data_IF_796399444183
#
_entry.id   IF_796399444183
#
_cell.length_a   1.000
_cell.length_b   1.000
_cell.length_c   1.000
_cell.angle_alpha   90.00
_cell.angle_beta   90.00
_cell.angle_gamma   90.00
#
_symmetry.space_group_name_H-M   'P 1'
#
loop_
_entity.id
_entity.type
_entity.pdbx_description
1 polymer ?
#
# COMPACT_ATOMS: atom_id res chain seq x y z
N UNK A 1 17.10 -26.12 -30.00
CA UNK A 1 16.73 -26.91 -28.58
C UNK A 1 16.46 -25.89 -27.37
N UNK A 2 15.54 -25.02 -27.18
CA UNK A 2 15.42 -24.36 -26.03
C UNK A 2 15.64 -25.45 -24.60
N UNK A 3 16.29 -25.23 -24.15
CA UNK A 3 16.56 -25.89 -22.32
C UNK A 3 15.08 -25.17 -21.49
N UNK A 4 14.29 -26.38 -21.25
CA UNK A 4 13.25 -26.26 -20.81
C UNK A 4 14.08 -26.21 -19.29
N UNK A 5 14.39 -24.57 -18.52
CA UNK A 5 15.04 -24.36 -17.47
C UNK A 5 13.68 -24.65 -16.39
N UNK A 6 13.74 -25.74 -15.53
CA UNK A 6 12.59 -26.03 -14.45
C UNK A 6 12.76 -25.06 -13.85
N UNK A 7 11.27 -24.56 -13.26
CA UNK A 7 11.33 -23.79 -12.24
C UNK A 7 11.57 -24.67 -10.64
N UNK A 8 12.99 -24.44 -10.61
CA UNK A 8 13.11 -25.11 -9.03
C UNK A 8 12.89 -24.15 -8.18
N UNK A 9 11.99 -24.70 -7.15
CA UNK A 9 11.82 -23.52 -5.41
C UNK A 9 10.44 -22.73 -5.46
N UNK A 10 9.67 -23.01 -4.83
CA UNK A 10 8.29 -22.51 -4.57
C UNK A 10 8.98 -21.22 -3.69
N UNK A 11 8.98 -20.07 -4.21
CA UNK A 11 9.42 -18.85 -3.26
C UNK A 11 7.98 -18.95 -2.37
N UNK A 12 8.70 -18.27 -0.88
CA UNK A 12 7.73 -17.85 -0.02
C UNK A 12 7.03 -16.38 0.01
N UNK A 13 6.06 -15.92 -0.35
CA UNK A 13 5.97 -14.46 -0.07
C UNK A 13 5.15 -14.11 1.15
N UNK A 14 5.73 -13.31 1.29
CA UNK A 14 5.44 -12.55 2.86
C UNK A 14 5.09 -11.03 2.83
N UNK A 15 3.88 -10.80 3.32
CA UNK A 15 3.67 -9.56 3.54
C UNK A 15 4.12 -8.66 4.64
N UNK A 16 4.94 -8.06 4.99
CA UNK A 16 5.19 -7.35 6.04
C UNK A 16 4.20 -5.72 6.25
N UNK A 17 2.94 -6.10 6.64
CA UNK A 17 1.79 -5.38 6.89
C UNK A 17 0.91 -6.40 7.44
N UNK A 18 0.07 -5.47 8.43
CA UNK A 18 -1.18 -5.97 8.81
C UNK A 18 -2.33 -5.45 8.34
N UNK A 19 -1.86 -4.70 7.53
CA UNK A 19 -3.49 -4.07 6.84
C UNK A 19 -4.24 -4.93 6.11
N UNK A 20 -5.33 -4.93 6.53
CA UNK A 20 -6.31 -5.94 5.46
C UNK A 20 -6.41 -5.52 4.39
N UNK A 21 -6.66 -4.24 4.14
CA UNK A 21 -6.57 -3.54 2.52
C UNK A 21 -5.58 -4.23 1.52
N UNK A 22 -4.32 -4.12 1.86
CA UNK A 22 -2.88 -4.60 1.16
C UNK A 22 -3.69 -6.31 1.13
N UNK A 23 -3.47 -7.39 2.18
CA UNK A 23 -3.99 -8.85 2.55
C UNK A 23 -5.10 -8.94 1.32
N UNK A 24 -6.65 -8.39 1.31
CA UNK A 24 -7.70 -8.18 0.28
C UNK A 24 -6.47 -8.09 -1.12
N UNK A 25 -5.87 -7.16 -1.19
CA UNK A 25 -4.99 -7.28 -2.81
C UNK A 25 -5.05 -8.36 -3.23
N UNK A 26 -3.62 -8.53 -2.64
CA UNK A 26 -3.03 -9.99 -2.84
C UNK A 26 -3.83 -11.31 -2.75
N UNK A 27 -4.92 -11.74 -1.70
CA UNK A 27 -6.07 -12.34 -2.03
C UNK A 27 -6.56 -12.52 -3.27
N UNK A 28 -7.19 -11.21 -3.42
CA UNK A 28 -7.81 -10.86 -4.94
C UNK A 28 -7.24 -11.46 -6.40
N UNK A 29 -5.61 -10.89 -5.94
CA UNK A 29 -4.38 -11.53 -7.00
C UNK A 29 -4.76 -13.16 -7.36
N UNK A 30 -4.76 -13.88 -6.13
CA UNK A 30 -4.66 -15.39 -6.08
C UNK A 30 -3.09 -15.48 -5.19
N UNK A 31 -2.72 -14.91 -4.86
CA UNK A 31 -1.11 -15.15 -4.21
C UNK A 31 -1.29 -15.91 -3.23
N UNK A 32 -0.41 -16.69 -2.68
CA UNK A 32 -0.36 -17.28 -1.69
C UNK A 32 0.74 -16.31 -0.46
N UNK A 33 0.76 -16.12 0.62
CA UNK A 33 1.63 -15.16 1.18
C UNK A 33 1.02 -15.14 2.69
N UNK A 34 2.23 -14.93 3.68
CA UNK A 34 2.24 -15.24 4.88
C UNK A 34 2.05 -13.52 5.28
N UNK A 35 1.53 -13.47 6.79
CA UNK A 35 1.12 -12.36 7.07
C UNK A 35 2.89 -11.76 8.48
N UNK A 36 3.78 -11.02 8.38
CA UNK A 36 4.19 -10.85 9.59
C UNK A 36 4.35 -9.60 9.62
N UNK A 37 3.89 -8.60 10.80
CA UNK A 37 4.12 -7.39 11.19
C UNK A 37 5.40 -6.77 11.93
N UNK A 38 5.16 -5.98 10.75
CA UNK A 38 7.30 -5.13 11.07
C UNK A 38 7.23 -4.38 12.30
N UNK A 39 8.53 -5.16 12.66
CA UNK A 39 8.56 -4.28 14.03
C UNK A 39 9.57 -2.92 13.36
N UNK A 40 9.07 -2.13 12.87
CA UNK A 40 9.53 -0.68 12.68
C UNK A 40 7.89 0.71 12.75
N UNK A 41 8.97 1.48 13.56
CA UNK A 41 8.30 2.97 13.74
C UNK A 41 7.94 3.67 12.43
N UNK A 42 6.96 4.11 11.84
CA UNK A 42 6.44 5.31 10.56
C UNK A 42 6.85 6.37 10.78
N UNK A 43 7.95 7.23 10.48
CA UNK A 43 8.98 8.00 10.62
C UNK A 43 7.81 9.17 9.31
N UNK A 44 7.56 10.37 10.00
CA UNK A 44 7.34 11.49 8.94
C UNK A 44 8.65 12.71 9.54
N UNK A 45 9.62 13.13 8.35
CA UNK A 45 10.65 13.80 8.63
C UNK A 45 9.90 15.19 8.04
N UNK A 46 9.91 16.17 9.07
CA UNK A 46 9.59 17.81 8.42
C UNK A 46 10.70 17.69 7.13
N UNK A 47 9.89 18.25 6.05
CA UNK A 47 10.35 18.53 4.75
C UNK A 47 10.54 17.34 3.92
N UNK A 48 10.94 16.10 4.30
CA UNK A 48 10.71 15.24 3.46
C UNK A 48 9.56 15.25 1.85
N UNK A 49 9.65 14.72 1.23
CA UNK A 49 8.57 14.20 0.11
C UNK A 49 7.93 13.65 0.81
N UNK A 50 5.77 13.57 0.57
CA UNK A 50 5.63 12.27 1.05
C UNK A 50 5.63 10.93 0.10
N UNK A 51 6.12 10.93 -1.57
CA UNK A 51 6.57 9.91 -1.93
C UNK A 51 7.91 9.31 -1.32
N UNK A 52 8.30 10.04 -0.80
CA UNK A 52 9.86 10.13 -0.27
C UNK A 52 9.70 9.15 1.35
N UNK A 53 8.67 9.68 2.28
CA UNK A 53 8.29 9.29 3.29
C UNK A 53 7.79 7.80 3.32
N UNK A 54 6.60 7.36 2.42
CA UNK A 54 6.02 5.93 1.96
C UNK A 54 6.92 5.41 1.42
N UNK A 55 8.18 5.89 0.28
CA UNK A 55 9.14 4.35 0.47
C UNK A 55 10.18 4.19 1.23
N UNK A 56 10.66 5.21 2.23
CA UNK A 56 11.35 4.55 3.43
C UNK A 56 10.82 3.92 4.41
N UNK A 57 9.67 4.31 5.06
CA UNK A 57 8.41 2.89 5.65
C UNK A 57 8.68 1.81 4.88
N UNK A 58 8.21 1.70 3.96
CA UNK A 58 8.17 0.61 2.82
C UNK A 58 9.36 -0.27 3.38
N UNK A 59 10.25 0.73 2.73
CA UNK A 59 11.71 -0.27 2.99
C UNK A 59 12.43 -0.69 4.50
N UNK A 60 12.07 0.06 5.42
CA UNK A 60 12.13 -0.19 6.92
C UNK A 60 11.27 -1.05 7.19
N UNK A 61 9.72 -1.31 7.00
CA UNK A 61 8.71 -2.45 6.94
C UNK A 61 9.30 -4.23 6.62
N UNK A 62 9.79 -3.96 5.24
CA UNK A 62 10.42 -4.71 4.56
C UNK A 62 11.58 -5.22 5.13
N UNK A 63 12.59 -4.41 5.53
CA UNK A 63 13.89 -4.88 6.07
C UNK A 63 13.60 -5.01 6.99
N UNK A 64 13.03 -4.95 8.29
CA UNK A 64 12.99 -5.24 10.00
C UNK A 64 12.28 -6.82 9.80
N UNK A 65 11.24 -7.25 9.05
CA UNK A 65 10.66 -8.61 8.45
C UNK A 65 12.13 -9.07 7.94
N UNK A 66 12.38 -9.56 6.94
CA UNK A 66 13.85 -9.76 6.03
C UNK A 66 14.67 -10.42 6.97
N UNK A 67 15.22 -9.38 7.88
CA UNK A 67 15.90 -9.58 8.87
C UNK A 67 15.54 -10.23 9.76
N UNK A 68 14.07 -10.53 10.49
CA UNK A 68 13.54 -11.49 11.05
C UNK A 68 14.02 -13.31 10.60
N UNK A 69 13.53 -13.07 8.82
CA UNK A 69 14.05 -14.47 8.14
C UNK A 69 15.35 -14.54 7.86
N UNK A 70 16.43 -13.83 8.23
CA UNK A 70 17.55 -14.35 7.74
C UNK A 70 18.06 -15.45 8.49
N UNK A 71 18.33 -16.54 7.97
CA UNK A 71 19.02 -17.65 8.82
C UNK A 71 17.46 -18.73 8.90
N UNK A 72 16.47 -18.18 8.91
CA UNK A 72 15.60 -19.23 9.34
C UNK A 72 14.91 -20.48 8.09
N UNK A 73 15.41 -20.16 7.02
CA UNK A 73 15.05 -20.94 6.12
C UNK A 73 15.80 -21.09 4.87
N UNK A 74 16.05 -22.05 4.08
CA UNK A 74 16.70 -22.12 2.42
C UNK A 74 15.88 -21.71 1.59
N UNK A 75 14.66 -21.64 2.50
CA UNK A 75 13.67 -20.84 1.19
C UNK A 75 13.78 -19.16 0.74
N UNK A 76 13.81 -19.60 -0.62
CA UNK A 76 13.56 -18.27 -1.29
C UNK A 76 12.27 -17.28 -0.95
N UNK A 77 12.82 -16.50 -0.35
CA UNK A 77 11.49 -15.58 0.38
C UNK A 77 11.90 -14.05 -0.43
N UNK A 78 10.53 -13.93 -0.82
CA UNK A 78 10.28 -12.61 -1.02
C UNK A 78 9.06 -11.39 -0.13
N UNK A 79 9.71 -11.04 0.51
CA UNK A 79 9.11 -9.74 1.11
C UNK A 79 8.84 -8.42 0.49
N UNK A 80 7.32 -8.44 0.60
CA UNK A 80 6.56 -7.21 0.46
C UNK A 80 6.34 -6.09 1.44
N UNK A 81 7.02 -4.63 1.49
CA UNK A 81 7.12 -4.26 2.20
C UNK A 81 6.28 -2.70 1.20
N UNK A 82 4.93 -2.13 2.25
CA UNK A 82 4.34 -1.29 1.77
C UNK A 82 4.42 0.04 2.46
N UNK A 83 3.76 0.98 1.85
CA UNK A 83 3.35 2.37 3.17
C UNK A 83 2.50 3.23 1.91
N UNK A 84 1.46 3.95 2.57
CA UNK A 84 0.65 4.93 1.65
C UNK A 84 0.75 6.57 2.62
N UNK A 85 0.49 7.50 2.07
CA UNK A 85 1.20 8.91 2.34
C UNK A 85 0.19 9.53 1.69
N UNK A 86 -0.98 10.11 2.33
CA UNK A 86 -1.75 11.35 1.40
C UNK A 86 -1.63 12.89 2.28
N UNK A 87 -1.86 13.21 0.60
CA UNK A 87 -1.43 15.17 1.16
C UNK A 87 -2.51 15.80 -0.01
N UNK A 88 -2.31 16.78 0.75
CA UNK A 88 -3.17 18.29 -0.23
C UNK A 88 -2.69 18.37 -1.34
N UNK A 89 -2.98 18.76 -2.32
CA UNK A 89 -2.15 19.87 -3.39
C UNK A 89 -1.24 20.77 -2.81
N UNK A 90 -0.92 21.59 -1.48
CA UNK A 90 -0.65 22.13 -0.91
C UNK A 90 1.02 21.17 -0.28
N UNK A 91 0.76 19.97 -0.32
CA UNK A 91 2.05 18.97 -0.05
C UNK A 91 1.74 18.66 1.79
N UNK A 92 0.64 19.33 2.26
CA UNK A 92 0.04 19.20 3.60
C UNK A 92 -0.09 17.71 3.82
N UNK A 93 0.36 16.60 4.46
CA UNK A 93 0.48 15.89 4.76
C UNK A 93 -1.23 14.93 5.96
N UNK A 94 -1.60 14.22 5.28
CA UNK A 94 -3.07 13.87 5.83
C UNK A 94 -3.11 12.58 6.72
N UNK A 95 -2.33 12.62 7.80
CA UNK A 95 -2.01 11.41 9.11
C UNK A 95 -3.24 10.38 9.24
N UNK A 96 -3.51 9.06 9.31
CA UNK A 96 -4.51 8.65 10.44
C UNK A 96 -4.86 9.28 10.89
N UNK A 97 -6.26 9.70 11.19
CA UNK A 97 -6.68 10.78 12.23
C UNK A 97 -6.81 10.81 13.54
N UNK A 98 -7.00 9.65 13.89
CA UNK A 98 -7.27 8.53 15.02
C UNK A 98 -8.10 8.87 15.81
N UNK A 99 -9.28 9.59 15.96
CA UNK A 99 -10.15 10.18 16.79
C UNK A 99 -11.57 10.34 15.35
N UNK A 100 -12.87 10.58 15.78
CA UNK A 100 -14.08 10.96 15.22
C UNK A 100 -13.82 13.07 14.71
N UNK A 101 -13.47 13.17 15.20
CA UNK A 101 -13.40 14.51 15.16
C UNK A 101 -12.21 15.40 14.30
N UNK A 102 -10.93 14.40 14.23
CA UNK A 102 -10.05 14.72 13.23
C UNK A 102 -10.23 14.20 12.36
N UNK A 103 -10.85 13.36 12.09
CA UNK A 103 -11.72 11.98 10.73
C UNK A 103 -12.20 13.61 9.85
N UNK A 104 -13.55 14.01 10.41
CA UNK A 104 -14.69 14.93 10.29
C UNK A 104 -13.56 16.54 9.90
N UNK A 105 -12.67 16.77 10.42
CA UNK A 105 -12.00 18.27 10.48
C UNK A 105 -11.19 17.78 8.94
N UNK A 106 -10.38 16.76 9.33
CA UNK A 106 -10.06 16.26 7.59
C UNK A 106 -10.41 16.69 6.56
N UNK A 107 -11.81 15.96 6.32
CA UNK A 107 -12.68 15.94 5.06
C UNK A 107 -13.26 17.29 5.46
N UNK A 108 -13.59 17.61 6.03
CA UNK A 108 -13.97 19.50 5.62
C UNK A 108 -13.19 20.31 5.40
N UNK A 109 -11.58 20.06 5.34
CA UNK A 109 -10.34 20.86 4.94
C UNK A 109 -10.50 19.96 2.92
N UNK A 110 -10.27 18.74 2.87
CA UNK A 110 -10.56 18.11 1.98
C UNK A 110 -11.79 18.56 0.67
N UNK A 111 -12.75 18.64 1.19
CA UNK A 111 -14.46 19.12 0.67
C UNK A 111 -13.98 19.82 -0.55
N UNK A 112 -14.38 19.10 -2.12
CA UNK A 112 -13.83 19.73 -3.47
C UNK A 112 -12.59 20.03 -3.46
N UNK A 113 -11.64 18.96 -2.68
CA UNK A 113 -10.05 19.19 -2.90
C UNK A 113 -9.64 18.13 -3.97
N UNK A 114 -8.16 18.36 -4.17
CA UNK A 114 -7.56 17.42 -4.60
C UNK A 114 -6.58 16.42 -3.60
N UNK A 115 -6.47 15.00 -3.39
CA UNK A 115 -5.57 14.52 -2.46
C UNK A 115 -4.73 13.54 -3.49
N UNK A 116 -3.64 13.56 -3.11
CA UNK A 116 -2.79 12.61 -4.00
C UNK A 116 -1.84 11.57 -2.77
N UNK A 117 -2.24 10.01 -3.16
CA UNK A 117 -2.02 9.24 -2.69
C UNK A 117 -0.48 8.83 -3.14
N UNK A 118 0.04 8.93 -2.49
CA UNK A 118 1.39 7.93 -2.51
C UNK A 118 1.66 6.32 -2.31
N UNK A 119 1.61 5.49 -2.35
CA UNK A 119 1.72 4.31 -2.91
C UNK A 119 3.05 3.42 -2.58
N UNK A 120 4.12 3.14 -2.03
CA UNK A 120 4.93 2.37 -2.02
C UNK A 120 5.38 0.61 -2.26
N UNK A 121 5.85 0.59 -3.04
CA UNK A 121 5.98 -0.95 -2.88
C UNK A 121 7.54 -1.30 -2.82
N UNK A 122 8.05 -2.29 -2.14
CA UNK A 122 9.55 -2.16 -2.03
C UNK A 122 9.59 -4.17 -1.71
N UNK A 123 10.46 -4.76 -2.79
CA UNK A 123 10.17 -6.57 -2.76
C UNK A 123 12.04 -6.47 -1.96
N UNK A 124 11.88 -7.32 -1.36
CA UNK A 124 13.14 -7.76 -0.41
C UNK A 124 13.27 -9.35 -0.94
N UNK A 125 14.62 -9.74 -1.44
CA UNK A 125 14.43 -11.50 -1.93
C UNK A 125 16.35 -11.72 -1.20
N UNK A 126 16.59 -12.69 -0.13
CA UNK A 126 17.11 -13.03 0.12
C UNK A 126 18.43 -11.72 1.18
N UNK A 127 17.70 -10.82 1.33
CA UNK A 127 18.36 -9.71 1.91
C UNK A 127 18.66 -8.35 0.81
N UNK A 128 18.52 -8.76 -0.52
CA UNK A 128 18.49 -7.68 -1.48
C UNK A 128 17.43 -7.33 -2.31
N UNK A 129 16.94 -5.76 -1.81
CA UNK A 129 16.18 -4.59 -2.84
C UNK A 129 16.18 -5.18 -4.25
N UNK A 130 15.27 -6.02 -4.20
CA UNK A 130 14.65 -6.26 -5.93
C UNK A 130 14.04 -5.35 -6.44
N UNK A 131 12.81 -4.51 -6.16
CA UNK A 131 11.99 -3.72 -6.70
C UNK A 131 12.21 -2.17 -5.59
N UNK A 132 11.85 -1.21 -5.45
CA UNK A 132 11.87 0.03 -5.05
C UNK A 132 11.03 1.07 -5.80
N UNK A 133 9.69 0.94 -5.90
CA UNK A 133 8.51 2.02 -6.32
C UNK A 133 7.80 3.03 -5.61
N UNK A 134 7.18 3.98 -6.40
CA UNK A 134 5.93 4.47 -5.83
C UNK A 134 4.98 5.30 -6.41
N UNK A 135 4.16 4.63 -6.66
CA UNK A 135 3.03 4.82 -7.17
C UNK A 135 2.15 6.35 -6.87
N UNK A 136 1.62 7.38 -7.66
CA UNK A 136 0.83 8.48 -7.41
C UNK A 136 -0.96 7.87 -7.81
N UNK A 137 -1.57 8.21 -7.45
CA UNK A 137 -3.13 8.06 -7.04
C UNK A 137 -4.14 9.48 -7.07
N UNK A 138 -4.09 9.97 -7.76
CA UNK A 138 -5.25 11.61 -7.38
C UNK A 138 -6.15 10.88 -7.21
N UNK A 139 -7.09 11.95 -6.28
CA UNK A 139 -8.76 11.77 -6.27
C UNK A 139 -9.74 12.76 -6.31
N UNK A 140 -9.96 13.26 -6.56
CA UNK A 140 -10.70 14.46 -6.50
C UNK A 140 -12.17 13.68 -5.58
N UNK A 141 -11.94 14.68 -4.41
CA UNK A 141 -13.34 14.88 -3.59
C UNK A 141 -14.36 15.74 -4.09
N UNK A 142 -15.84 15.49 -4.25
CA UNK A 142 -16.89 15.81 -4.30
C UNK A 142 -16.74 17.41 -3.54
N UNK A 143 -17.40 18.14 -3.75
CA UNK A 143 -18.21 19.35 -2.79
C UNK A 143 -18.81 18.81 -1.26
N UNK A 144 -18.70 18.30 -0.13
CA UNK A 144 -19.11 17.37 0.31
C UNK A 144 -19.83 18.38 1.63
N UNK A 145 -21.20 18.31 2.07
CA UNK A 145 -21.40 18.85 3.36
C UNK A 145 -21.48 18.49 4.58
N UNK A 146 -21.65 18.85 5.65
CA UNK A 146 -21.62 18.63 6.86
C UNK A 146 -22.29 17.55 7.56
N UNK A 147 -22.63 17.42 7.53
CA UNK A 147 -24.25 16.19 7.31
C UNK A 147 -23.31 14.81 6.55
N UNK A 148 -23.21 15.02 5.26
CA UNK A 148 -22.44 14.12 4.65
C UNK A 148 -21.61 13.45 5.44
N UNK A 149 -20.25 14.08 5.64
CA UNK A 149 -19.50 14.15 5.93
C UNK A 149 -19.24 13.16 7.22
N UNK A 150 -20.42 13.60 8.01
CA UNK A 150 -20.84 13.09 9.55
C UNK A 150 -21.23 11.99 9.75
N UNK A 151 -22.49 11.77 8.47
CA UNK A 151 -22.78 9.83 8.73
C UNK A 151 -21.69 8.82 7.90
N UNK A 152 -21.08 9.87 7.37
CA UNK A 152 -19.81 8.85 6.70
C UNK A 152 -18.83 8.16 7.61
N UNK A 153 -18.13 9.37 8.43
CA UNK A 153 -17.55 8.95 9.73
C UNK A 153 -18.29 8.21 10.40
N UNK A 154 -19.23 8.66 10.73
CA UNK A 154 -19.79 7.24 11.55
C UNK A 154 -20.27 6.08 11.42
N UNK A 155 -20.65 5.86 10.21
CA UNK A 155 -20.77 4.78 9.21
C UNK A 155 -19.12 3.26 8.88
N UNK A 156 -18.09 4.62 8.44
CA UNK A 156 -17.09 3.76 7.91
C UNK A 156 -15.97 3.87 8.98
N UNK A 157 -15.97 4.95 10.19
CA UNK A 157 -15.23 4.44 11.17
C UNK A 157 -13.79 5.23 10.67
N UNK A 158 -13.19 5.78 9.71
CA UNK A 158 -11.99 6.03 8.83
C UNK A 158 -10.54 5.82 10.07
N UNK A 159 -10.88 5.94 11.56
CA UNK A 159 -9.73 6.53 11.94
C UNK A 159 -8.62 5.91 11.50
N UNK A 160 -8.36 4.98 11.00
CA UNK A 160 -6.95 4.16 11.00
C UNK A 160 -6.23 4.39 9.79
N UNK A 161 -6.92 5.21 8.35
CA UNK A 161 -6.75 5.41 7.26
C UNK A 161 -6.12 6.93 6.55
N UNK A 162 -5.30 7.26 6.06
CA UNK A 162 -4.44 8.10 5.86
C UNK A 162 -5.98 9.02 4.89
N UNK A 163 -5.83 10.03 4.76
CA UNK A 163 -7.02 11.09 4.53
C UNK A 163 -8.03 10.72 4.76
N UNK A 164 -8.36 9.88 6.12
CA UNK A 164 -9.78 9.81 6.77
C UNK A 164 -10.95 9.18 5.92
N UNK A 165 -10.08 8.65 4.96
CA UNK A 165 -11.37 7.97 4.32
C UNK A 165 -11.09 6.36 3.71
N UNK A 166 -12.02 5.35 3.71
CA UNK A 166 -11.50 4.03 2.87
C UNK A 166 -11.98 3.86 1.70
N UNK A 167 -11.04 4.20 0.53
CA UNK A 167 -11.78 3.91 -1.27
C UNK A 167 -12.40 2.74 -1.97
N UNK A 168 -11.94 1.73 -0.84
CA UNK A 168 -12.57 0.46 -1.11
C UNK A 168 -13.72 0.09 -0.48
N UNK A 169 -14.36 0.75 0.19
CA UNK A 169 -16.16 0.89 0.99
C UNK A 169 -16.71 1.67 0.45
N UNK A 170 -17.09 2.34 1.66
CA UNK A 170 -18.18 3.91 1.61
C UNK A 170 -17.28 5.21 1.11
N UNK A 171 -16.13 5.26 1.19
CA UNK A 171 -15.41 6.27 0.60
C UNK A 171 -15.21 7.06 -0.93
N UNK A 172 -15.66 5.86 -1.62
CA UNK A 172 -16.47 5.88 -3.10
C UNK A 172 -17.21 6.68 -3.35
N UNK A 173 -18.18 7.21 -2.41
CA UNK A 173 -19.28 7.78 -2.57
C UNK A 173 -18.59 9.31 -2.28
N UNK A 174 -17.44 9.49 -1.71
CA UNK A 174 -17.01 10.86 -1.36
C UNK A 174 -15.90 11.94 -2.62
N UNK A 175 -15.77 10.83 -3.57
CA UNK A 175 -14.91 10.88 -4.64
C UNK A 175 -15.88 11.61 -5.64
N UNK A 176 -15.42 12.58 -6.09
CA UNK A 176 -15.69 13.09 -7.86
C UNK A 176 -14.53 12.23 -8.90
N UNK A 177 -13.39 11.93 -8.39
CA UNK A 177 -12.66 11.81 -10.23
C UNK A 177 -11.50 10.88 -9.27
N UNK A 178 -10.89 9.88 -9.66
CA UNK A 178 -9.44 9.58 -9.79
C UNK A 178 -9.02 9.48 -10.63
N UNK A 179 -7.85 9.72 -11.03
CA UNK A 179 -6.41 9.36 -11.83
C UNK A 179 -5.39 9.12 -11.73
N UNK A 180 -5.00 7.54 -11.70
CA UNK A 180 -4.23 6.65 -11.97
C UNK A 180 -3.93 5.74 -12.25
N UNK A 181 -2.93 4.81 -12.85
CA UNK A 181 -2.36 3.93 -13.50
C UNK A 181 -2.89 2.28 -13.08
N UNK A 182 -3.03 2.50 -11.32
CA UNK A 182 -3.15 1.60 -11.21
C UNK A 182 -4.08 2.22 -9.60
N UNK A 183 -5.22 1.12 -9.72
CA UNK A 183 -6.25 1.81 -8.73
C UNK A 183 -6.06 1.10 -7.56
N UNK A 184 -5.10 -0.03 -7.27
CA UNK A 184 -5.06 -1.06 -6.40
C UNK A 184 -3.53 -0.25 -5.27
N UNK A 185 -2.95 1.11 -6.13
CA UNK A 185 -2.58 2.19 -5.01
C UNK A 185 -3.37 2.53 -4.22
N UNK A 186 -4.37 2.92 -4.95
CA UNK A 186 -5.82 3.86 -4.04
C UNK A 186 -5.67 3.44 -2.93
N UNK A 187 -5.79 1.55 -2.78
CA UNK A 187 -5.90 0.96 -2.03
C UNK A 187 -4.91 0.54 -0.84
N UNK A 188 -3.51 1.31 -1.28
CA UNK A 188 -2.60 0.65 -0.67
C UNK A 188 -1.22 0.31 -0.89
N UNK A 189 -1.12 -0.72 -2.13
CA UNK A 189 -0.28 -1.50 -2.77
C UNK A 189 -0.37 -1.37 -4.57
N UNK A 190 0.70 -1.17 -4.64
CA UNK A 190 0.67 -1.03 -6.27
C UNK A 190 0.70 -2.34 -7.07
N UNK A 191 0.02 -2.88 -7.34
CA UNK A 191 -0.15 -3.68 -7.83
C UNK A 191 0.19 -4.68 -9.31
N UNK A 192 0.38 -3.88 -10.00
CA UNK A 192 0.61 -3.58 -11.24
C UNK A 192 1.90 -3.79 -11.42
N UNK A 193 2.71 -2.80 -10.11
CA UNK A 193 4.09 -2.96 -10.43
C UNK A 193 4.91 -4.42 -9.72
N UNK A 194 3.85 -4.82 -8.60
CA UNK A 194 4.13 -5.99 -7.96
C UNK A 194 3.98 -7.20 -8.54
N UNK A 195 3.23 -7.64 -9.79
CA UNK A 195 2.76 -8.39 -10.81
C UNK A 195 4.40 -8.45 -12.14
N UNK A 196 4.69 -6.95 -12.47
CA UNK A 196 5.76 -7.04 -13.19
C UNK A 196 6.90 -7.49 -12.44
N UNK A 197 7.09 -7.05 -11.32
CA UNK A 197 8.68 -7.62 -10.62
C UNK A 197 8.60 -9.01 -10.53
N UNK A 198 7.59 -9.60 -10.07
CA UNK A 198 7.42 -11.09 -9.71
C UNK A 198 7.71 -12.03 -11.26
N UNK A 199 7.05 -11.22 -12.47
CA UNK A 199 7.51 -12.12 -13.71
C UNK A 199 9.18 -11.42 -14.18
N UNK A 200 9.47 -10.33 -13.76
CA UNK A 200 10.89 -9.94 -14.14
C UNK A 200 12.04 -10.49 -13.36
N UNK A 201 11.80 -11.32 -11.94
CA UNK A 201 12.14 -12.15 -11.24
C UNK A 201 12.24 -13.94 -11.79
N UNK A 202 11.27 -13.74 -12.73
CA UNK A 202 11.28 -14.90 -13.43
C UNK A 202 10.51 -16.16 -11.70
N UNK A 203 10.02 -15.34 -11.30
CA UNK A 203 9.21 -16.08 -10.02
C UNK A 203 8.09 -16.99 -10.39
N UNK A 204 7.89 -18.36 -9.58
CA UNK A 204 6.81 -18.98 -10.22
C UNK A 204 5.36 -18.61 -9.53
N UNK A 205 5.16 -17.69 -8.50
CA UNK A 205 4.17 -16.90 -7.92
C UNK A 205 3.83 -15.86 -9.12
N UNK A 206 4.15 -15.54 -10.36
CA UNK A 206 3.60 -14.57 -11.09
C UNK A 206 2.80 -15.48 -12.02
N UNK A 207 2.42 -16.57 -11.82
CA UNK A 207 1.84 -17.47 -13.05
C UNK A 207 0.94 -18.87 -11.99
N UNK A 208 1.53 -18.55 -10.82
CA UNK A 208 0.90 -19.61 -9.94
C UNK A 208 -1.10 -19.42 -9.70
N UNK A 209 -1.50 -18.48 -10.52
CA UNK A 209 -2.79 -17.92 -10.42
C UNK A 209 -3.68 -18.52 -11.27
N UNK A 210 -3.53 -19.05 -12.16
CA UNK A 210 -3.84 -19.65 -13.81
C UNK A 210 -3.97 -20.91 -14.08
N UNK A 211 -3.22 -21.76 -13.03
CA UNK A 211 -3.48 -23.32 -12.85
C UNK A 211 -4.25 -24.02 -11.99
#
# INVERSE_FOLDING_TARGET
MKKNQSIEGNSTLVLASESSARQSILTGLKLVFDVIAPDFSETAQPGVPPAEIALINAKGKAGSVAAKLAGQSEANVIVIGSDQVCCTDSGMVLHKPGSRDRAIDQLTQASDQWLTFYSSLVLIRNGMVERAHVESCAVKLRRLTNLEIKTYVTADNPLWSAGSFHAEGAGLRLIEKIETTDINALYGLPALVLLQALRELNDPLAYAAWS
#
